data_IF_820411283927
#
_entry.id   IF_820411283927
#
_cell.length_a   1.000
_cell.length_b   1.000
_cell.length_c   1.000
_cell.angle_alpha   90.00
_cell.angle_beta   90.00
_cell.angle_gamma   90.00
#
_symmetry.space_group_name_H-M   'P 1'
#
loop_
_entity.id
_entity.type
_entity.pdbx_description
1 polymer ?
#
# COMPACT_ATOMS: atom_id res chain seq x y z
N UNK A 1 20.67 17.83 -59.93
CA UNK A 1 22.32 17.80 -60.46
C UNK A 1 23.06 16.49 -61.00
N UNK A 2 23.07 16.12 -62.24
CA UNK A 2 23.64 15.06 -62.34
C UNK A 2 25.07 15.53 -61.93
N UNK A 3 25.79 14.59 -61.19
CA UNK A 3 27.41 14.73 -61.06
C UNK A 3 28.09 14.18 -62.17
N UNK A 4 29.32 14.50 -62.35
CA UNK A 4 30.16 13.85 -63.78
C UNK A 4 31.00 13.36 -62.83
N UNK A 5 31.98 12.48 -63.33
CA UNK A 5 33.19 11.61 -63.48
C UNK A 5 34.44 12.72 -63.46
N UNK A 6 35.72 12.77 -63.65
CA UNK A 6 37.09 13.43 -64.00
C UNK A 6 37.33 13.26 -65.51
N UNK A 7 36.29 12.32 -65.80
CA UNK A 7 36.33 12.35 -67.34
C UNK A 7 34.88 12.98 -68.34
N UNK A 8 34.32 13.43 -67.35
CA UNK A 8 33.12 14.14 -68.00
C UNK A 8 31.43 13.07 -68.26
N UNK A 9 32.35 11.96 -67.94
CA UNK A 9 31.07 11.09 -67.87
C UNK A 9 29.64 11.26 -67.10
N UNK A 10 28.37 10.78 -67.16
CA UNK A 10 27.03 11.49 -66.26
C UNK A 10 27.69 9.95 -65.10
N UNK A 11 27.27 10.10 -63.82
CA UNK A 11 27.31 9.77 -62.69
C UNK A 11 25.88 9.40 -62.20
N UNK A 12 25.30 8.45 -62.17
CA UNK A 12 24.29 8.06 -61.70
C UNK A 12 24.55 7.61 -60.20
N UNK A 13 23.22 8.76 -59.51
CA UNK A 13 23.49 8.71 -58.14
C UNK A 13 22.42 7.88 -57.48
N UNK A 14 22.41 7.67 -56.23
CA UNK A 14 21.22 7.33 -55.32
C UNK A 14 19.78 7.58 -55.51
N UNK A 15 19.67 9.11 -55.72
CA UNK A 15 19.11 10.58 -55.92
C UNK A 15 18.40 10.24 -57.41
N UNK A 16 19.08 9.48 -58.26
CA UNK A 16 18.78 9.79 -59.61
C UNK A 16 17.53 8.61 -60.05
N UNK A 17 17.30 7.53 -59.14
CA UNK A 17 16.40 6.41 -59.11
C UNK A 17 15.63 6.34 -57.78
N UNK A 18 14.56 6.90 -58.16
CA UNK A 18 14.00 7.21 -56.51
C UNK A 18 13.25 5.81 -56.44
N UNK A 19 12.51 5.38 -57.54
CA UNK A 19 11.57 4.22 -58.09
C UNK A 19 12.34 2.99 -57.85
N UNK A 20 11.47 1.70 -57.05
CA UNK A 20 12.34 -0.03 -56.79
C UNK A 20 13.08 0.38 -55.62
N UNK A 21 13.80 1.86 -54.51
CA UNK A 21 14.58 1.29 -53.98
C UNK A 21 14.14 0.71 -52.43
N UNK A 22 14.50 -0.28 -52.06
CA UNK A 22 14.44 -1.20 -50.93
C UNK A 22 14.40 0.03 -49.45
N UNK A 23 13.69 0.36 -49.34
CA UNK A 23 13.96 1.36 -47.92
C UNK A 23 14.38 -0.10 -46.89
N UNK A 24 15.50 0.61 -46.20
CA UNK A 24 15.95 -0.30 -44.77
C UNK A 24 15.46 -0.06 -44.04
N UNK A 25 14.16 -0.96 -43.08
CA UNK A 25 13.33 -0.34 -41.50
C UNK A 25 14.51 -1.75 -40.94
N UNK A 26 14.22 -1.40 -39.66
CA UNK A 26 14.79 -2.28 -38.57
C UNK A 26 13.76 -3.45 -38.34
N UNK A 27 13.86 -4.21 -38.73
CA UNK A 27 12.50 -5.50 -38.22
C UNK A 27 11.42 -5.35 -36.68
N UNK A 28 12.79 -4.95 -35.94
CA UNK A 28 12.43 -5.11 -34.56
C UNK A 28 11.44 -3.72 -33.94
N UNK A 29 10.23 -3.84 -34.03
CA UNK A 29 9.64 -2.73 -32.92
C UNK A 29 10.01 -2.40 -31.24
N UNK A 30 10.68 -1.23 -31.25
CA UNK A 30 10.97 -0.84 -29.76
C UNK A 30 9.90 -0.31 -29.27
N UNK A 31 9.15 -0.80 -28.19
CA UNK A 31 8.47 -0.28 -27.13
C UNK A 31 8.88 1.09 -26.45
N UNK A 32 8.39 2.57 -26.42
CA UNK A 32 9.43 3.30 -25.90
C UNK A 32 8.54 3.58 -24.53
N UNK A 33 6.86 3.13 -24.18
CA UNK A 33 7.02 3.57 -23.05
C UNK A 33 7.07 2.10 -21.86
N UNK A 34 6.72 2.73 -20.48
CA UNK A 34 7.79 1.93 -19.69
C UNK A 34 6.21 1.09 -19.34
N UNK A 35 6.90 -0.06 -19.12
CA UNK A 35 5.75 -1.50 -18.98
C UNK A 35 6.20 -2.17 -17.75
N UNK A 36 6.79 -1.78 -16.92
CA UNK A 36 7.54 -2.49 -15.64
C UNK A 36 5.42 -2.35 -15.04
N UNK A 37 5.66 -3.26 -14.19
CA UNK A 37 4.36 -3.51 -12.90
C UNK A 37 5.28 -4.03 -11.50
N UNK A 38 5.78 -2.87 -10.81
CA UNK A 38 6.50 -3.39 -9.56
C UNK A 38 6.05 -3.70 -8.53
N UNK A 39 4.38 -3.51 -8.34
CA UNK A 39 3.43 -4.17 -7.74
C UNK A 39 3.06 -5.55 -7.52
N UNK A 40 2.70 -5.66 -8.64
CA UNK A 40 1.98 -7.38 -9.65
C UNK A 40 3.18 -8.09 -9.77
N UNK A 41 4.48 -7.92 -10.07
CA UNK A 41 5.33 -8.81 -10.38
C UNK A 41 6.62 -7.98 -9.81
N UNK A 42 6.73 -7.24 -8.79
CA UNK A 42 7.92 -7.46 -7.97
C UNK A 42 8.54 -8.21 -6.95
N UNK A 43 9.58 -8.38 -6.96
CA UNK A 43 9.99 -9.00 -5.81
C UNK A 43 11.02 -8.06 -5.07
N UNK A 44 10.95 -8.28 -3.53
CA UNK A 44 11.78 -7.52 -2.94
C UNK A 44 12.95 -8.37 -2.60
N UNK A 45 13.76 -7.36 -1.57
CA UNK A 45 15.63 -7.84 -1.50
C UNK A 45 15.41 -9.49 -0.92
N UNK A 46 14.56 -10.02 -0.31
CA UNK A 46 13.61 -11.18 0.39
C UNK A 46 13.56 -12.35 -0.60
N UNK A 47 13.54 -12.08 -2.50
CA UNK A 47 12.82 -13.24 -3.19
C UNK A 47 11.61 -13.45 -3.05
N UNK A 48 10.71 -12.34 -2.24
CA UNK A 48 9.41 -12.80 -2.36
C UNK A 48 8.82 -11.65 -3.08
N UNK A 49 7.46 -12.08 -3.50
CA UNK A 49 6.72 -10.73 -4.21
C UNK A 49 6.27 -9.80 -3.21
N UNK A 50 6.02 -8.43 -3.98
CA UNK A 50 6.06 -7.24 -3.41
C UNK A 50 4.00 -7.10 -2.46
N UNK A 51 3.61 -8.31 -2.99
CA UNK A 51 2.41 -7.97 -2.61
C UNK A 51 1.67 -9.50 -2.63
N UNK A 52 0.32 -10.17 -1.49
CA UNK A 52 0.41 -11.57 -1.39
C UNK A 52 -0.85 -11.44 -2.68
N UNK A 53 -0.98 -12.75 -2.99
CA UNK A 53 -2.04 -12.84 -4.51
C UNK A 53 -2.43 -14.15 -3.75
N UNK A 54 -4.20 -13.96 -4.21
CA UNK A 54 -4.96 -15.19 -3.83
C UNK A 54 -6.48 -15.10 -4.75
N UNK A 55 -7.03 -16.12 -4.26
CA UNK A 55 -8.39 -16.16 -5.32
C UNK A 55 -9.63 -15.32 -4.68
N UNK A 56 -10.88 -15.03 -4.99
CA UNK A 56 -12.14 -14.68 -4.35
C UNK A 56 -12.96 -15.37 -5.23
N UNK A 57 -14.20 -15.55 -4.23
CA UNK A 57 -15.47 -16.79 -4.68
C UNK A 57 -16.56 -15.69 -4.85
N UNK A 58 -16.50 -14.83 -4.63
CA UNK A 58 -17.70 -13.81 -4.21
C UNK A 58 -17.24 -12.47 -4.72
N UNK A 59 -18.36 -11.61 -5.14
CA UNK A 59 -17.94 -10.01 -5.86
C UNK A 59 -17.41 -8.90 -4.16
N UNK A 60 -17.89 -9.60 -3.23
CA UNK A 60 -18.03 -8.92 -1.62
C UNK A 60 -17.07 -9.58 -1.03
N UNK A 61 -16.05 -9.56 -1.19
CA UNK A 61 -14.83 -10.09 -0.19
C UNK A 61 -14.77 -9.04 1.69
N UNK A 62 -14.61 -9.90 2.27
CA UNK A 62 -14.85 -9.81 4.06
C UNK A 62 -14.07 -10.17 4.46
N UNK A 63 -13.69 -9.49 5.49
CA UNK A 63 -12.44 -9.92 6.36
C UNK A 63 -12.90 -9.68 7.87
N UNK A 64 -12.07 -10.05 8.66
CA UNK A 64 -12.62 -9.48 9.90
C UNK A 64 -11.42 -8.88 11.13
N UNK A 65 -11.23 -7.98 11.58
CA UNK A 65 -10.04 -7.46 12.25
C UNK A 65 -10.59 -7.20 14.05
N UNK A 66 -9.75 -7.98 14.53
CA UNK A 66 -10.09 -7.91 16.15
C UNK A 66 -9.05 -7.59 16.90
N UNK A 67 -9.24 -6.99 17.70
CA UNK A 67 -8.25 -6.48 18.95
C UNK A 67 -8.12 -6.70 20.15
N UNK A 68 -7.26 -7.18 20.89
CA UNK A 68 -7.67 -7.25 22.01
C UNK A 68 -7.51 -5.99 23.08
N UNK A 69 -7.90 -6.39 24.38
CA UNK A 69 -8.33 -5.64 25.14
C UNK A 69 -6.64 -5.57 26.13
N UNK A 70 -5.77 -4.87 25.53
CA UNK A 70 -4.52 -4.46 25.86
C UNK A 70 -4.38 -3.50 27.60
N UNK A 71 -3.55 -3.96 28.80
CA UNK A 71 -3.83 -3.77 29.82
C UNK A 71 -3.12 -2.38 29.87
N UNK A 72 -3.16 -1.62 28.76
CA UNK A 72 -2.61 0.10 29.13
C UNK A 72 -3.63 0.97 27.63
N UNK A 73 -3.80 2.16 28.67
CA UNK A 73 -4.18 3.39 28.02
C UNK A 73 -3.49 4.61 28.51
N UNK A 74 -4.10 5.63 28.11
CA UNK A 74 -3.83 7.09 28.30
C UNK A 74 -4.68 8.15 29.03
N UNK A 75 -4.59 8.58 30.01
CA UNK A 75 -5.33 9.85 30.50
C UNK A 75 -6.48 10.33 29.47
N UNK A 76 -7.41 11.16 29.43
CA UNK A 76 -8.57 10.88 28.49
C UNK A 76 -8.82 12.29 29.12
N UNK A 77 -8.30 12.75 30.06
CA UNK A 77 -8.48 14.24 30.91
C UNK A 77 -7.27 14.17 32.17
N UNK A 78 -7.03 15.45 32.06
CA UNK A 78 -6.10 15.87 33.45
C UNK A 78 -6.60 15.70 34.99
N UNK A 79 -6.19 14.92 35.47
CA UNK A 79 -6.54 15.05 37.36
C UNK A 79 -6.16 16.20 38.00
N UNK A 80 -6.64 16.99 37.96
CA UNK A 80 -6.19 18.55 38.73
C UNK A 80 -6.20 18.28 40.28
N UNK A 81 -6.73 17.44 40.44
CA UNK A 81 -7.11 17.28 42.00
C UNK A 81 -6.43 15.71 42.97
N UNK A 82 -5.62 16.00 44.08
CA UNK A 82 -5.20 14.81 44.65
C UNK A 82 -6.28 14.10 45.34
N UNK A 83 -7.72 14.27 45.45
CA UNK A 83 -8.78 14.11 45.88
C UNK A 83 -9.84 13.28 44.95
N UNK A 84 -9.45 13.30 43.68
CA UNK A 84 -10.25 12.84 42.60
C UNK A 84 -10.87 11.86 42.43
N UNK A 85 -12.34 11.08 42.73
CA UNK A 85 -12.27 9.77 42.81
C UNK A 85 -12.44 8.91 41.50
N UNK A 86 -12.75 9.92 40.54
CA UNK A 86 -12.88 9.82 38.68
C UNK A 86 -11.23 9.61 38.19
N UNK A 87 -11.36 8.92 37.04
CA UNK A 87 -10.25 8.99 36.15
C UNK A 87 -10.98 9.02 35.00
N UNK A 88 -10.75 10.16 33.76
CA UNK A 88 -10.86 9.61 32.53
C UNK A 88 -10.19 9.19 31.55
N UNK A 89 -10.15 7.94 31.37
CA UNK A 89 -9.61 6.95 30.31
C UNK A 89 -9.68 7.51 28.50
N UNK A 90 -8.79 6.96 27.61
CA UNK A 90 -9.04 7.33 26.67
C UNK A 90 -10.82 6.98 25.92
N UNK A 91 -11.06 7.08 25.08
CA UNK A 91 -12.38 7.05 24.47
C UNK A 91 -11.67 5.14 24.48
N UNK A 92 -12.96 4.62 24.50
CA UNK A 92 -13.30 3.57 23.83
C UNK A 92 -12.41 2.55 24.69
N UNK A 93 -11.47 2.88 25.52
CA UNK A 93 -10.90 2.39 26.52
C UNK A 93 -11.12 1.59 27.59
N UNK A 94 -12.47 2.23 28.22
CA UNK A 94 -12.98 1.73 29.32
C UNK A 94 -13.08 0.02 30.03
N UNK A 95 -13.10 -0.19 28.58
CA UNK A 95 -13.49 -1.70 28.69
C UNK A 95 -12.06 -2.69 29.27
N UNK A 96 -11.02 -2.18 28.55
CA UNK A 96 -9.90 -2.56 29.00
C UNK A 96 -9.72 -3.02 30.85
N UNK A 97 -10.57 -1.91 31.30
CA UNK A 97 -9.84 -2.25 32.93
C UNK A 97 -11.48 -2.85 33.76
N UNK A 98 -10.84 -3.36 34.97
CA UNK A 98 -12.07 -3.70 35.36
C UNK A 98 -12.61 -3.79 37.09
N UNK A 99 -13.04 -3.89 37.83
CA UNK A 99 -13.44 -3.88 39.07
C UNK A 99 -12.02 -4.34 39.85
N UNK A 100 -11.62 -3.37 40.82
CA UNK A 100 -10.46 -4.14 41.68
C UNK A 100 -8.63 -4.39 40.94
N UNK A 101 -8.74 -3.54 39.84
CA UNK A 101 -7.94 -3.56 38.89
C UNK A 101 -6.67 -2.38 39.20
N UNK A 102 -5.43 -2.59 39.51
CA UNK A 102 -5.06 -1.44 40.46
C UNK A 102 -3.60 -0.70 38.74
N UNK A 103 -4.12 0.36 38.61
CA UNK A 103 -3.44 1.38 37.71
C UNK A 103 -2.27 1.61 38.14
N UNK A 104 -1.37 1.93 37.29
CA UNK A 104 -0.06 2.61 37.49
C UNK A 104 0.17 4.07 36.45
N UNK A 105 0.15 5.19 37.52
CA UNK A 105 -0.30 6.37 36.45
C UNK A 105 0.90 7.24 36.74
N UNK A 106 1.95 7.51 36.06
CA UNK A 106 3.29 7.72 36.28
C UNK A 106 3.66 7.12 37.70
N UNK A 107 4.25 7.69 38.95
CA UNK A 107 4.32 6.94 39.74
C UNK A 107 3.55 6.80 41.04
N UNK A 108 2.05 7.39 40.47
CA UNK A 108 0.93 6.70 41.53
C UNK A 108 0.30 5.54 41.36
N UNK A 109 -0.32 4.44 42.04
CA UNK A 109 -0.79 3.70 42.64
C UNK A 109 -2.47 3.70 42.78
N UNK A 110 -3.54 3.20 41.53
CA UNK A 110 -4.61 3.70 41.50
C UNK A 110 -5.62 2.68 41.71
N UNK A 111 -6.76 2.40 42.60
CA UNK A 111 -7.10 1.13 42.26
C UNK A 111 -8.80 1.50 41.93
N UNK A 112 -9.42 0.68 40.81
CA UNK A 112 -10.86 0.68 40.51
C UNK A 112 -11.76 0.20 41.22
N UNK A 113 -12.33 0.93 41.35
CA UNK A 113 -13.95 0.50 42.46
C UNK A 113 -14.90 0.57 41.36
N UNK A 114 -14.86 0.49 40.42
CA UNK A 114 -16.11 0.53 39.51
C UNK A 114 -16.05 1.56 38.41
N UNK A 115 -17.01 1.52 37.24
CA UNK A 115 -17.26 2.12 36.27
C UNK A 115 -18.12 3.36 36.70
N UNK A 116 -17.94 4.67 36.26
CA UNK A 116 -18.78 6.05 36.78
C UNK A 116 -19.92 5.47 35.05
N UNK A 117 -21.43 6.53 35.32
CA UNK A 117 -22.31 6.75 34.73
C UNK A 117 -21.96 7.29 33.44
N UNK A 118 -21.01 8.68 33.17
CA UNK A 118 -20.31 8.74 31.77
C UNK A 118 -19.33 8.03 31.59
N UNK A 119 -19.30 7.64 30.02
CA UNK A 119 -18.41 7.08 29.37
C UNK A 119 -17.56 7.44 29.43
N UNK A 120 -16.42 6.53 29.32
CA UNK A 120 -14.71 6.79 29.46
C UNK A 120 -14.34 6.92 31.20
N UNK A 121 -15.01 6.95 31.47
CA UNK A 121 -14.83 7.40 33.06
C UNK A 121 -14.61 6.08 34.16
N UNK A 122 -13.74 5.67 35.08
CA UNK A 122 -13.61 4.86 35.97
C UNK A 122 -13.88 5.59 37.17
N UNK A 123 -14.77 5.00 38.42
CA UNK A 123 -14.56 5.36 39.88
C UNK A 123 -13.35 4.85 40.26
N UNK A 124 -12.35 5.45 41.40
CA UNK A 124 -10.75 5.17 41.20
C UNK A 124 -10.77 5.39 42.77
N UNK A 125 -9.96 4.89 43.64
CA UNK A 125 -9.61 5.17 44.82
C UNK A 125 -7.57 5.65 44.81
N UNK A 126 -7.39 6.46 45.28
CA UNK A 126 -6.03 7.27 44.59
C UNK A 126 -4.82 7.18 45.66
N UNK A 127 -3.92 6.99 45.59
CA UNK A 127 -3.05 6.76 46.90
C UNK A 127 -2.74 5.19 46.96
N UNK A 128 -3.43 4.02 46.46
CA UNK A 128 -3.27 2.46 47.00
C UNK A 128 -2.01 2.24 47.23
N UNK A 129 -1.85 1.18 47.95
CA UNK A 129 -0.27 0.56 48.26
C UNK A 129 0.47 1.58 49.27
N UNK A 130 0.30 2.96 49.43
CA UNK A 130 1.10 4.11 49.79
C UNK A 130 1.54 4.76 49.11
N UNK A 131 1.41 4.90 47.62
CA UNK A 131 2.07 5.78 47.12
C UNK A 131 1.01 6.85 47.07
N UNK A 132 2.10 8.26 46.89
CA UNK A 132 0.64 9.50 47.03
C UNK A 132 0.60 10.12 45.72
N UNK A 133 -0.92 9.86 46.39
CA UNK A 133 -1.39 10.75 44.71
C UNK A 133 -1.16 12.60 44.27
N UNK A 134 -0.86 12.23 43.41
CA UNK A 134 -0.57 13.45 42.33
C UNK A 134 -0.93 13.83 41.67
N UNK A 135 -1.47 15.16 41.09
CA UNK A 135 -2.02 15.51 40.27
C UNK A 135 -0.99 15.02 38.55
N UNK A 136 -1.97 14.22 37.90
CA UNK A 136 -2.14 13.96 36.20
C UNK A 136 -2.39 14.75 35.27
N UNK A 137 -1.86 14.91 33.94
CA UNK A 137 -1.77 15.36 32.75
C UNK A 137 -2.81 14.66 31.97
N UNK A 138 -3.16 14.94 30.85
CA UNK A 138 -3.93 14.26 30.21
C UNK A 138 -3.05 14.29 29.10
N UNK A 139 -3.33 12.87 28.71
CA UNK A 139 -1.95 12.18 27.51
C UNK A 139 -1.30 10.96 28.19
N UNK A 140 -1.59 10.93 29.91
CA UNK A 140 -0.40 10.70 30.42
C UNK A 140 -0.88 8.91 30.63
N UNK A 141 0.43 8.06 30.50
CA UNK A 141 0.02 6.39 30.16
C UNK A 141 -0.45 6.13 31.52
N UNK A 142 -1.43 5.40 31.52
CA UNK A 142 -1.86 4.03 32.43
C UNK A 142 -1.72 2.59 32.14
N UNK A 143 -1.13 2.16 33.06
CA UNK A 143 -0.57 0.68 32.83
C UNK A 143 -1.27 -0.12 34.10
N UNK A 144 -2.24 -1.24 33.27
CA UNK A 144 -3.07 -1.97 34.46
C UNK A 144 -2.34 -3.05 34.72
N UNK A 145 -2.00 -3.20 36.26
CA UNK A 145 -0.45 -4.27 36.57
C UNK A 145 -1.76 -5.79 37.01
N UNK A 146 -3.27 -5.18 36.99
CA UNK A 146 -3.97 -6.63 36.94
C UNK A 146 -5.26 -6.43 38.44
N UNK A 147 -5.96 -7.18 38.79
CA UNK A 147 -6.80 -6.63 39.99
C UNK A 147 -6.21 -7.42 41.04
N UNK A 148 -6.69 -7.04 41.80
CA UNK A 148 -6.30 -7.70 43.54
C UNK A 148 -7.99 -7.98 44.19
N UNK A 149 -7.65 -8.99 43.90
CA UNK A 149 -8.70 -9.66 44.54
C UNK A 149 -8.66 -10.41 46.09
N UNK A 150 -9.46 -10.94 46.25
CA UNK A 150 -9.49 -11.24 47.76
C UNK A 150 -9.28 -12.86 47.74
N UNK A 151 -9.02 -13.89 48.82
CA UNK A 151 -9.02 -14.94 48.52
C UNK A 151 -10.39 -15.74 48.78
N UNK A 152 -10.98 -16.29 47.73
CA UNK A 152 -12.27 -16.64 48.16
C UNK A 152 -13.16 -15.97 47.16
N UNK A 153 -12.88 -15.02 46.41
CA UNK A 153 -13.89 -13.69 46.11
C UNK A 153 -14.10 -14.40 44.54
N UNK A 154 -15.18 -14.39 44.00
CA UNK A 154 -16.05 -15.33 42.67
C UNK A 154 -15.33 -14.04 41.73
N UNK A 155 -15.37 -14.74 40.19
CA UNK A 155 -14.67 -13.99 39.14
C UNK A 155 -14.87 -12.80 38.94
N UNK A 156 -14.31 -11.92 38.30
CA UNK A 156 -15.06 -10.55 37.67
C UNK A 156 -15.46 -10.95 36.61
N UNK A 157 -17.02 -9.59 36.46
CA UNK A 157 -17.16 -9.79 35.52
C UNK A 157 -16.57 -9.99 34.06
N UNK A 158 -17.56 -10.92 32.83
CA UNK A 158 -16.62 -10.96 31.99
C UNK A 158 -16.53 -9.95 30.84
N UNK A 159 -15.76 -10.41 29.86
CA UNK A 159 -15.41 -8.99 29.14
C UNK A 159 -15.25 -9.84 28.05
N UNK A 160 -15.83 -9.13 26.85
CA UNK A 160 -15.81 -9.32 25.25
C UNK A 160 -15.18 -7.86 24.45
N UNK A 161 -14.74 -8.34 23.40
CA UNK A 161 -14.42 -7.81 22.13
C UNK A 161 -15.00 -7.94 21.30
N UNK A 162 -15.82 -6.92 20.48
CA UNK A 162 -16.92 -7.16 18.96
C UNK A 162 -15.64 -7.37 17.99
N UNK A 163 -15.39 -7.69 16.68
CA UNK A 163 -14.26 -8.37 15.71
C UNK A 163 -15.03 -6.56 14.94
N UNK A 164 -14.18 -6.26 14.40
CA UNK A 164 -14.62 -5.42 13.14
C UNK A 164 -14.75 -5.87 11.55
N UNK A 165 -16.07 -5.66 11.25
CA UNK A 165 -16.06 -6.46 9.72
C UNK A 165 -15.69 -5.47 8.71
N UNK A 166 -14.44 -5.63 8.03
CA UNK A 166 -14.08 -5.18 6.75
C UNK A 166 -14.32 -5.43 5.67
N UNK A 167 -14.21 -5.21 4.63
CA UNK A 167 -15.12 -5.98 3.29
C UNK A 167 -14.67 -4.94 2.09
N UNK A 168 -14.36 -5.51 1.12
CA UNK A 168 -14.05 -4.60 -0.31
C UNK A 168 -15.02 -5.28 -1.40
N UNK A 169 -14.80 -5.02 -2.72
CA UNK A 169 -15.97 -5.33 -3.65
C UNK A 169 -14.75 -5.51 -4.95
N UNK A 170 -15.16 -6.55 -5.46
CA UNK A 170 -14.51 -6.84 -7.06
C UNK A 170 -14.98 -5.58 -7.96
N UNK A 171 -14.02 -4.92 -8.88
CA UNK A 171 -13.73 -4.79 -9.94
C UNK A 171 -13.60 -5.08 -10.83
N UNK A 172 -14.74 -4.88 -12.47
CA UNK A 172 -14.03 -5.39 -13.40
C UNK A 172 -13.18 -4.31 -14.26
N UNK A 173 -12.38 -4.85 -15.13
CA UNK A 173 -11.22 -4.01 -15.65
C UNK A 173 -11.69 -4.48 -17.49
N UNK A 174 -11.45 -4.17 -18.13
CA UNK A 174 -12.20 -3.79 -19.33
C UNK A 174 -13.77 -3.61 -19.46
N UNK A 175 -14.39 -3.89 -20.63
CA UNK A 175 -13.68 -4.59 -21.82
C UNK A 175 -12.94 -3.68 -22.58
N UNK A 176 -11.47 -4.17 -22.42
CA UNK A 176 -10.52 -3.05 -23.81
C UNK A 176 -10.94 -4.40 -25.03
N UNK A 177 -11.48 -3.31 -26.06
CA UNK A 177 -11.64 -4.14 -26.65
C UNK A 177 -10.74 -3.74 -27.97
N UNK A 178 -10.55 -4.59 -28.74
CA UNK A 178 -9.28 -4.73 -30.40
C UNK A 178 -10.20 -5.31 -31.25
N UNK A 179 -10.11 -4.04 -32.39
CA UNK A 179 -10.83 -3.82 -33.31
C UNK A 179 -10.53 -3.63 -34.54
N UNK A 180 -10.13 -4.37 -35.58
CA UNK A 180 -9.32 -4.29 -37.15
C UNK A 180 -10.23 -4.89 -37.79
N UNK A 181 -10.22 -4.40 -39.08
CA UNK A 181 -10.64 -4.78 -40.24
C UNK A 181 -9.83 -6.20 -40.93
N UNK A 182 -10.87 -6.64 -41.74
CA UNK A 182 -9.87 -7.88 -42.17
C UNK A 182 -8.59 -7.74 -43.14
N UNK A 183 -8.76 -6.70 -44.02
CA UNK A 183 -7.78 -5.70 -44.78
C UNK A 183 -6.31 -5.53 -43.58
N UNK A 184 -6.61 -4.80 -42.86
CA UNK A 184 -5.34 -4.24 -41.58
C UNK A 184 -4.78 -5.50 -41.05
N UNK A 185 -5.56 -6.11 -41.37
CA UNK A 185 -4.71 -7.44 -40.25
C UNK A 185 -4.28 -8.49 -41.37
N UNK A 186 -4.76 -8.80 -42.70
CA UNK A 186 -3.46 -9.62 -43.57
C UNK A 186 -2.79 -8.69 -43.66
N UNK A 187 -2.69 -6.95 -44.27
CA UNK A 187 -1.66 -6.44 -44.95
C UNK A 187 -0.41 -6.71 -44.02
N UNK A 188 0.85 -7.47 -45.02
CA UNK A 188 2.45 -7.55 -43.96
C UNK A 188 2.88 -5.77 -43.78
N UNK A 189 3.53 -5.83 -42.29
CA UNK A 189 3.99 -4.88 -42.05
C UNK A 189 5.08 -5.31 -41.33
N UNK A 190 6.32 -4.51 -41.58
CA UNK A 190 7.62 -4.26 -41.14
C UNK A 190 7.21 -4.60 -39.57
N UNK A 191 8.39 -5.48 -38.41
CA UNK A 191 8.42 -5.72 -37.31
C UNK A 191 7.55 -6.50 -36.40
N UNK A 192 6.02 -6.73 -37.36
CA UNK A 192 5.43 -8.21 -36.93
C UNK A 192 5.73 -9.39 -37.93
N UNK A 193 6.96 -9.82 -38.15
CA UNK A 193 7.29 -10.95 -38.70
C UNK A 193 6.89 -12.14 -37.49
N UNK A 194 5.76 -13.10 -38.46
CA UNK A 194 5.19 -13.95 -37.73
C UNK A 194 3.89 -13.87 -36.39
N UNK A 195 3.29 -12.32 -36.27
CA UNK A 195 2.78 -11.86 -35.49
C UNK A 195 1.57 -11.39 -36.31
N UNK A 196 0.32 -11.67 -36.02
CA UNK A 196 -0.74 -11.13 -36.69
C UNK A 196 -0.88 -9.13 -35.91
N UNK A 197 -1.35 -8.30 -36.45
CA UNK A 197 -1.62 -6.94 -36.40
C UNK A 197 -2.58 -6.89 -35.09
N UNK A 198 -3.62 -7.70 -34.79
CA UNK A 198 -4.65 -8.49 -34.13
C UNK A 198 -3.93 -8.23 -32.46
N UNK A 199 -3.31 -9.21 -32.87
CA UNK A 199 -2.12 -9.93 -32.01
C UNK A 199 -1.44 -9.21 -31.03
N UNK A 200 -0.95 -8.17 -32.02
CA UNK A 200 0.25 -6.73 -31.32
C UNK A 200 -0.40 -6.41 -30.54
N UNK A 201 -2.01 -5.37 -31.06
CA UNK A 201 -2.43 -4.34 -30.46
C UNK A 201 -3.00 -5.57 -28.95
N UNK A 202 -4.06 -6.61 -29.26
CA UNK A 202 -4.05 -7.10 -28.26
C UNK A 202 -3.06 -7.34 -26.95
N UNK A 203 -1.70 -7.46 -27.15
CA UNK A 203 -0.99 -7.79 -26.15
C UNK A 203 -0.22 -6.55 -25.67
N UNK A 204 -0.66 -5.37 -26.50
CA UNK A 204 -0.15 -3.84 -26.04
C UNK A 204 -1.22 -3.35 -25.22
N UNK A 205 -3.05 -3.95 -25.53
CA UNK A 205 -3.93 -3.44 -24.48
C UNK A 205 -3.84 -3.92 -23.27
N UNK A 206 -3.36 -5.09 -22.95
CA UNK A 206 -2.83 -6.14 -21.83
C UNK A 206 -2.19 -5.29 -20.70
N UNK A 207 -0.92 -4.84 -21.48
CA UNK A 207 -0.23 -4.48 -20.45
C UNK A 207 -0.99 -2.92 -20.10
N UNK A 208 -1.66 -2.01 -21.32
CA UNK A 208 -1.99 -1.07 -20.74
C UNK A 208 -3.30 -1.22 -19.33
N UNK A 209 -3.93 -2.26 -19.27
CA UNK A 209 -4.77 -2.73 -18.77
C UNK A 209 -4.18 -3.28 -17.08
N UNK A 210 -2.82 -4.27 -17.39
CA UNK A 210 -2.43 -4.09 -16.42
C UNK A 210 -1.96 -3.17 -15.47
N UNK A 211 -1.06 -2.21 -15.84
CA UNK A 211 -1.17 -0.33 -15.36
C UNK A 211 -2.20 0.15 -14.89
N UNK A 212 -3.30 -0.18 -15.17
CA UNK A 212 -4.78 0.24 -14.67
C UNK A 212 -5.07 -0.26 -13.59
N UNK A 213 -4.67 -2.07 -13.53
CA UNK A 213 -4.86 -2.57 -12.45
C UNK A 213 -3.92 -2.48 -10.99
N UNK A 214 -2.74 -1.80 -11.60
CA UNK A 214 -1.67 -1.52 -10.52
C UNK A 214 -2.07 -0.38 -9.85
N UNK A 215 -2.34 0.70 -10.61
CA UNK A 215 -2.70 2.01 -10.18
C UNK A 215 -4.13 1.69 -9.01
N UNK A 216 -4.78 1.37 -9.76
CA UNK A 216 -6.29 1.26 -8.58
C UNK A 216 -6.45 0.08 -7.30
N UNK A 217 -5.25 -0.69 -7.50
CA UNK A 217 -4.97 -1.56 -6.15
C UNK A 217 -4.34 -0.47 -5.42
N UNK A 218 -3.73 0.87 -5.43
CA UNK A 218 -3.33 1.37 -5.05
C UNK A 218 -3.94 2.58 -4.83
N UNK A 219 -4.82 3.15 -5.75
CA UNK A 219 -5.67 4.64 -5.35
C UNK A 219 -6.71 4.37 -5.77
N UNK A 220 -7.52 2.77 -5.62
CA UNK A 220 -9.21 2.39 -5.84
C UNK A 220 -9.64 3.35 -4.66
N UNK A 221 -11.30 3.56 -4.91
CA UNK A 221 -12.19 3.95 -3.84
C UNK A 221 -13.10 2.84 -4.04
N UNK A 222 -13.56 2.67 -2.97
CA UNK A 222 -14.41 1.75 -2.79
C UNK A 222 -15.83 2.17 -3.18
N UNK A 223 -16.34 2.00 -4.14
CA UNK A 223 -18.04 2.62 -4.49
C UNK A 223 -18.82 1.47 -4.83
N UNK A 224 -20.14 1.77 -4.92
CA UNK A 224 -20.89 0.37 -5.36
C UNK A 224 -21.98 0.98 -5.29
N UNK A 225 -22.64 0.59 -7.04
CA UNK A 225 -23.95 1.32 -7.89
C UNK A 225 -24.60 0.16 -8.19
N UNK A 226 -25.48 0.24 -7.05
CA UNK A 226 -26.26 -1.19 -7.02
C UNK A 226 -27.55 -1.31 -8.28
N UNK A 227 -27.81 -0.11 -8.94
CA UNK A 227 -29.23 0.34 -9.75
C UNK A 227 -28.56 -0.24 -11.25
N UNK A 228 -26.81 0.84 -11.49
CA UNK A 228 -26.12 0.62 -12.50
C UNK A 228 -25.59 -0.59 -12.71
N UNK A 229 -25.17 -1.51 -11.72
CA UNK A 229 -24.48 -2.59 -11.36
C UNK A 229 -22.79 -2.65 -11.43
N UNK A 230 -22.47 -0.93 -11.17
CA UNK A 230 -21.26 -0.19 -11.52
C UNK A 230 -20.55 -0.54 -10.27
N UNK A 231 -19.04 -1.31 -9.97
CA UNK A 231 -18.25 -1.39 -9.01
C UNK A 231 -16.86 -1.17 -8.83
N UNK A 232 -16.14 -0.22 -7.99
CA UNK A 232 -14.80 -0.09 -8.05
C UNK A 232 -14.06 -0.58 -6.59
N UNK A 233 -13.38 -1.01 -6.87
CA UNK A 233 -12.69 -1.58 -5.35
C UNK A 233 -11.99 -0.43 -4.84
N UNK A 234 -11.47 -0.44 -3.04
CA UNK A 234 -11.36 0.30 -2.28
C UNK A 234 -9.49 -0.41 -2.79
N UNK A 235 -8.31 0.49 -2.95
CA UNK A 235 -7.34 0.51 -3.33
C UNK A 235 -6.91 0.50 -1.77
N UNK A 236 -4.90 -0.01 -1.46
CA UNK A 236 -4.46 -0.07 -0.78
C UNK A 236 -4.72 1.90 0.39
N UNK A 237 -4.71 2.79 -0.17
CA UNK A 237 -4.66 4.46 0.00
C UNK A 237 -6.29 4.50 1.08
N UNK A 238 -7.14 3.54 0.58
CA UNK A 238 -8.79 3.63 0.94
C UNK A 238 -8.65 2.91 1.73
N UNK A 239 -7.49 1.97 2.49
CA UNK A 239 -7.55 1.43 4.08
C UNK A 239 -6.57 2.16 4.81
N UNK A 240 -6.03 2.56 4.45
CA UNK A 240 -4.75 3.28 5.32
C UNK A 240 -5.29 4.67 5.91
N UNK A 241 -5.77 4.51 6.85
CA UNK A 241 -6.69 5.73 7.46
C UNK A 241 -5.72 6.06 8.58
N UNK A 242 -5.00 4.80 9.12
CA UNK A 242 -4.42 5.25 10.35
C UNK A 242 -2.85 5.68 10.20
N UNK A 243 -1.97 6.27 10.83
CA UNK A 243 -0.68 6.67 10.89
C UNK A 243 -0.91 7.27 9.36
N UNK A 244 -1.53 8.06 8.92
CA UNK A 244 -1.17 8.97 7.91
C UNK A 244 -0.65 10.11 8.28
N UNK A 245 0.83 10.21 7.75
CA UNK A 245 1.50 11.66 7.72
C UNK A 245 0.89 12.61 6.06
N UNK A 246 0.22 14.16 6.70
CA UNK A 246 -0.23 14.98 5.71
C UNK A 246 0.57 15.91 5.91
N UNK A 247 1.31 15.85 6.79
CA UNK A 247 2.03 17.37 7.10
C UNK A 247 2.73 17.28 5.72
N UNK A 248 3.43 18.54 5.21
CA UNK A 248 4.57 18.97 4.11
C UNK A 248 6.00 18.11 4.02
N UNK A 249 5.93 17.06 4.84
CA UNK A 249 7.38 16.65 5.15
C UNK A 249 8.31 16.76 4.29
N UNK A 250 9.71 17.62 4.56
CA UNK A 250 11.44 17.46 3.51
C UNK A 250 11.63 15.87 3.43
N UNK A 251 11.37 15.06 2.31
CA UNK A 251 12.03 13.64 2.90
C UNK A 251 13.28 13.29 2.64
N UNK A 252 14.36 14.48 2.87
CA UNK A 252 15.64 14.77 2.31
C UNK A 252 16.33 14.53 3.79
N UNK A 253 17.39 13.95 3.75
CA UNK A 253 18.50 14.21 4.75
C UNK A 253 17.67 13.40 6.00
N UNK A 254 18.39 13.70 7.06
CA UNK A 254 17.91 13.68 8.87
C UNK A 254 16.60 13.83 8.68
N UNK A 255 15.75 15.25 8.33
CA UNK A 255 14.53 15.23 8.61
C UNK A 255 13.54 14.10 8.13
N UNK A 256 14.02 13.82 6.70
CA UNK A 256 13.38 12.75 6.18
C UNK A 256 13.42 11.40 6.50
N UNK A 257 14.42 10.97 7.54
CA UNK A 257 14.99 9.60 7.78
C UNK A 257 14.34 9.70 9.47
N UNK A 258 14.29 10.87 10.43
CA UNK A 258 13.16 11.08 11.25
C UNK A 258 11.79 10.62 11.16
N UNK A 259 11.31 11.41 9.97
CA UNK A 259 9.67 10.85 10.02
C UNK A 259 9.21 9.54 9.53
N UNK A 260 10.40 9.00 8.68
CA UNK A 260 10.43 7.64 8.34
C UNK A 260 10.78 6.74 9.41
N UNK A 261 11.50 7.37 10.70
CA UNK A 261 11.29 6.16 11.39
C UNK A 261 10.17 6.64 12.67
N UNK A 262 9.59 7.79 12.64
CA UNK A 262 8.58 7.97 13.21
C UNK A 262 7.04 7.36 12.65
N UNK A 263 6.90 7.11 11.94
CA UNK A 263 5.98 6.57 11.27
C UNK A 263 5.81 4.80 11.38
N UNK A 264 7.63 4.24 11.19
CA UNK A 264 7.56 2.80 11.57
C UNK A 264 7.44 2.50 13.32
N UNK A 265 7.92 3.72 14.26
CA UNK A 265 7.49 3.45 15.43
C UNK A 265 5.86 3.43 15.89
N UNK A 266 4.92 4.44 14.97
CA UNK A 266 3.75 4.07 15.10
C UNK A 266 3.10 3.52 14.58
N UNK A 267 3.52 2.12 13.70
CA UNK A 267 3.35 0.87 13.35
C UNK A 267 3.36 -0.22 14.65
N UNK A 268 4.48 -0.10 14.60
CA UNK A 268 5.30 -0.73 15.96
C UNK A 268 4.17 -0.70 17.33
N UNK A 269 3.94 0.37 17.75
CA UNK A 269 3.13 0.99 18.68
C UNK A 269 1.90 0.29 18.12
N UNK A 270 1.43 0.21 17.17
CA UNK A 270 0.03 -0.43 17.07
C UNK A 270 0.13 -2.04 17.02
N UNK A 271 1.46 -2.72 17.22
CA UNK A 271 1.50 -4.00 17.08
C UNK A 271 1.99 -4.46 15.55
N UNK A 272 1.77 -3.58 14.70
CA UNK A 272 2.60 -3.96 13.25
C UNK A 272 3.85 -3.95 12.77
N UNK A 273 4.53 -4.70 11.99
CA UNK A 273 6.12 -4.69 11.65
C UNK A 273 5.81 -4.98 10.18
N UNK A 274 5.53 -3.53 9.62
CA UNK A 274 5.95 -3.33 8.17
C UNK A 274 7.34 -4.22 7.72
N UNK A 275 7.19 -4.55 6.41
CA UNK A 275 8.30 -4.79 5.54
C UNK A 275 8.67 -4.34 4.39
N UNK A 276 7.92 -3.63 4.06
CA UNK A 276 8.01 -2.98 2.70
C UNK A 276 7.61 -1.68 2.40
N UNK A 277 8.35 -1.02 1.96
CA UNK A 277 7.94 0.59 1.52
C UNK A 277 8.34 1.19 0.12
N UNK A 278 6.90 1.23 -0.41
CA UNK A 278 6.83 1.78 -1.77
C UNK A 278 6.91 3.14 -2.00
N UNK A 279 7.65 3.41 -3.21
CA UNK A 279 8.01 5.14 -2.97
C UNK A 279 8.11 5.30 -4.90
N UNK A 280 8.14 5.90 -5.25
CA UNK A 280 8.39 6.73 -6.81
C UNK A 280 10.20 6.98 -6.61
N UNK A 281 10.78 7.26 -7.80
CA UNK A 281 11.98 7.40 -8.30
C UNK A 281 12.59 8.79 -7.87
N UNK A 282 11.71 9.57 -7.35
CA UNK A 282 12.22 10.92 -6.15
C UNK A 282 12.12 10.67 -5.09
N UNK A 283 11.32 10.25 -4.82
CA UNK A 283 11.74 10.01 -2.99
C UNK A 283 12.69 8.49 -2.98
N UNK A 284 12.76 8.00 -3.79
CA UNK A 284 13.67 6.91 -3.63
C UNK A 284 15.07 7.20 -3.99
N UNK A 285 15.49 8.82 -4.60
CA UNK A 285 16.36 9.34 -4.36
C UNK A 285 16.93 9.90 -3.52
N UNK A 286 16.00 10.47 -2.57
CA UNK A 286 15.72 11.63 -1.51
C UNK A 286 16.32 10.31 -0.67
N UNK A 287 15.86 9.23 0.04
CA UNK A 287 16.52 8.15 0.88
C UNK A 287 17.74 7.56 0.17
N UNK A 288 18.04 7.93 -0.88
CA UNK A 288 19.41 7.04 -0.96
C UNK A 288 20.71 8.00 -0.89
N UNK A 289 19.87 9.77 -0.59
CA UNK A 289 20.91 10.67 0.53
C UNK A 289 20.93 10.74 1.76
N UNK A 290 20.46 9.80 2.63
CA UNK A 290 20.25 9.61 4.19
C UNK A 290 21.87 9.10 4.27
N UNK A 291 22.19 9.38 5.68
CA UNK A 291 23.48 9.35 6.01
C UNK A 291 24.09 7.81 5.73
N UNK A 292 25.47 7.66 5.02
CA UNK A 292 25.57 6.62 4.36
C UNK A 292 26.41 5.47 5.64
N UNK A 293 26.57 6.39 6.94
CA UNK A 293 26.58 5.60 8.16
C UNK A 293 25.76 4.01 8.51
N UNK A 294 24.48 4.25 7.98
CA UNK A 294 23.31 3.40 8.32
C UNK A 294 22.60 2.75 7.59
N UNK A 295 22.77 3.39 6.05
CA UNK A 295 22.45 2.46 5.27
C UNK A 295 23.73 1.31 4.91
N UNK A 296 23.09 -0.53 4.44
CA UNK A 296 23.56 -1.21 4.40
C UNK A 296 23.42 -1.42 2.85
N UNK A 297 24.92 -1.18 1.90
CA UNK A 297 24.37 -1.89 0.92
C UNK A 297 24.40 -3.44 0.42
N UNK A 298 23.21 -4.09 -0.36
CA UNK A 298 23.60 -5.27 -0.67
C UNK A 298 25.12 -5.15 -2.10
N UNK A 299 25.49 -5.96 -1.68
CA UNK A 299 26.87 -6.26 -2.12
C UNK A 299 26.43 -6.01 -3.74
N UNK A 300 26.60 -5.30 -4.57
CA UNK A 300 26.52 -5.26 -6.03
C UNK A 300 28.48 -4.63 -6.36
N UNK A 301 29.28 -5.91 -6.29
CA UNK A 301 30.60 -5.33 -6.40
C UNK A 301 30.86 -4.54 -7.50
N UNK A 302 32.02 -3.31 -7.59
CA UNK A 302 32.31 -3.17 -8.93
C UNK A 302 31.62 -1.86 -9.37
N UNK A 303 30.76 -1.14 -9.24
CA UNK A 303 29.94 0.09 -9.55
C UNK A 303 29.98 1.27 -8.63
N UNK A 304 30.56 2.27 -9.39
CA UNK A 304 30.43 3.63 -9.01
C UNK A 304 28.94 3.88 -8.67
N UNK A 305 28.10 3.88 -7.45
CA UNK A 305 26.72 4.21 -7.55
C UNK A 305 26.55 3.51 -5.81
N UNK A 306 25.09 4.23 -5.43
CA UNK A 306 24.72 3.58 -4.13
C UNK A 306 23.26 2.83 -4.77
N UNK A 307 23.34 1.67 -4.74
CA UNK A 307 21.91 1.02 -4.27
C UNK A 307 21.28 0.78 -3.18
N UNK A 308 20.29 1.33 -2.60
CA UNK A 308 19.75 1.03 -1.38
C UNK A 308 18.84 0.19 -1.49
N UNK A 309 18.79 -1.16 -1.57
CA UNK A 309 17.53 -2.21 -1.98
C UNK A 309 16.91 -2.24 -0.67
N UNK A 310 17.28 -1.71 0.53
CA UNK A 310 16.63 -2.08 2.15
C UNK A 310 17.72 -1.35 3.62
N UNK A 311 16.48 -1.16 3.95
CA UNK A 311 16.80 0.19 5.31
C UNK A 311 16.68 -1.53 6.92
N UNK A 312 17.75 -1.00 7.45
CA UNK A 312 17.43 -1.95 8.57
C UNK A 312 17.66 -0.57 9.86
N UNK A 313 16.23 -0.40 10.61
CA UNK A 313 15.75 0.12 11.53
C UNK A 313 15.66 -0.46 12.80
N UNK A 314 15.86 0.30 13.94
CA UNK A 314 15.28 -0.25 15.20
C UNK A 314 14.18 -1.28 14.93
N UNK A 315 13.24 -1.08 14.97
CA UNK A 315 11.88 -1.89 14.01
C UNK A 315 11.95 -2.96 13.17
N UNK A 316 12.96 -2.81 12.80
CA UNK A 316 13.21 -4.43 11.89
C UNK A 316 13.78 -3.85 9.88
N UNK A 317 13.71 -4.89 9.15
CA UNK A 317 14.45 -4.67 8.35
C UNK A 317 13.01 -4.23 7.18
N UNK A 318 13.70 -3.28 6.46
CA UNK A 318 12.41 -2.55 5.58
C UNK A 318 12.66 -3.02 3.56
N UNK A 319 12.16 -3.53 2.97
CA UNK A 319 12.56 -3.29 1.73
C UNK A 319 12.06 -2.20 1.14
N UNK A 320 12.87 -1.20 0.34
CA UNK A 320 12.21 -0.75 -0.81
C UNK A 320 11.92 -1.02 -1.86
N UNK A 321 10.61 -0.86 -2.50
CA UNK A 321 9.93 -1.01 -3.42
C UNK A 321 10.11 0.33 -4.39
N UNK A 322 10.31 0.09 -5.60
CA UNK A 322 10.53 1.22 -6.41
C UNK A 322 9.15 0.92 -7.31
N UNK A 323 8.17 2.42 -7.56
CA UNK A 323 7.32 2.24 -8.37
C UNK A 323 6.79 3.42 -8.80
N UNK A 324 7.40 3.65 -10.00
CA UNK A 324 6.59 4.84 -11.09
C UNK A 324 5.58 5.44 -11.16
N UNK A 325 4.54 4.05 -10.72
CA UNK A 325 3.34 4.54 -11.24
C UNK A 325 2.94 5.21 -9.57
N UNK A 326 3.21 5.43 -8.37
CA UNK A 326 3.08 6.05 -6.98
C UNK A 326 3.21 7.95 -7.81
N UNK A 327 2.24 8.92 -7.23
CA UNK A 327 2.41 9.72 -6.92
C UNK A 327 3.87 10.77 -5.92
N UNK A 328 4.24 11.40 -6.18
CA UNK A 328 5.71 12.06 -5.81
C UNK A 328 5.11 12.30 -4.00
N UNK A 329 3.94 12.65 -4.20
CA UNK A 329 3.89 12.96 -2.55
C UNK A 329 3.97 11.65 -1.45
N UNK A 330 3.45 10.77 -2.18
CA UNK A 330 2.87 9.32 -1.50
C UNK A 330 3.98 8.65 -1.20
N UNK A 331 4.27 7.44 -0.07
CA UNK A 331 5.22 6.89 0.60
C UNK A 331 4.28 5.79 1.16
N UNK A 332 4.13 4.20 0.98
CA UNK A 332 3.68 3.24 1.36
C UNK A 332 4.30 2.44 1.86
N UNK A 333 3.96 2.46 3.45
CA UNK A 333 5.01 1.31 4.80
C UNK A 333 3.79 0.45 4.90
N UNK A 334 3.79 -0.85 4.27
CA UNK A 334 2.75 -2.09 4.87
C UNK A 334 4.00 -3.31 5.20
N UNK A 335 3.20 -4.26 5.76
CA UNK A 335 3.80 -5.98 5.43
C UNK A 335 2.91 -6.23 4.29
N UNK A 336 3.92 -7.14 3.80
CA UNK A 336 3.45 -7.86 2.09
C UNK A 336 2.09 -8.86 2.53
N UNK A 337 1.99 -9.79 3.78
CA UNK A 337 0.92 -10.19 3.88
C UNK A 337 -0.36 -9.21 4.22
N UNK A 338 -0.44 -8.27 4.60
CA UNK A 338 -1.21 -7.15 5.07
C UNK A 338 -1.63 -7.03 3.63
N UNK A 339 -1.34 -6.98 2.45
CA UNK A 339 -1.89 -6.34 1.01
C UNK A 339 -1.93 -7.42 -0.23
N UNK A 340 -3.28 -7.60 -0.12
CA UNK A 340 -3.10 -8.86 -0.84
C UNK A 340 -4.22 -8.63 -2.34
N UNK A 341 -3.35 -8.90 -3.49
CA UNK A 341 -4.65 -8.53 -4.40
C UNK A 341 -5.22 -10.21 -4.75
N UNK A 342 -7.09 -10.38 -4.88
CA UNK A 342 -7.49 -11.14 -4.93
C UNK A 342 -8.38 -11.26 -6.20
N UNK A 343 -8.57 -12.69 -7.07
CA UNK A 343 -8.76 -12.76 -8.15
C UNK A 343 -10.20 -13.47 -8.13
N UNK A 344 -10.97 -12.89 -8.89
CA UNK A 344 -12.37 -13.19 -8.72
C UNK A 344 -12.22 -14.55 -10.54
N UNK A 345 -12.00 -13.45 -11.53
CA UNK A 345 -12.02 -13.63 -12.58
C UNK A 345 -10.76 -13.57 -13.29
N UNK A 346 -10.25 -14.65 -13.50
CA UNK A 346 -8.62 -14.45 -14.47
C UNK A 346 -8.55 -13.74 -15.61
N UNK A 347 -7.75 -12.66 -16.08
CA UNK A 347 -7.35 -11.95 -16.92
C UNK A 347 -7.63 -12.70 -17.88
N UNK A 348 -8.60 -12.52 -19.12
CA UNK A 348 -8.25 -13.44 -20.45
C UNK A 348 -8.77 -12.74 -21.46
N UNK A 349 -8.27 -12.79 -22.83
CA UNK A 349 -8.73 -12.40 -23.86
C UNK A 349 -9.57 -13.41 -24.27
N UNK A 350 -10.74 -12.71 -24.99
CA UNK A 350 -11.97 -13.66 -25.99
C UNK A 350 -12.29 -12.83 -27.55
N UNK A 351 -12.42 -13.86 -28.37
CA UNK A 351 -12.52 -13.77 -29.27
C UNK A 351 -14.57 -13.32 -29.76
N UNK A 352 -14.74 -12.04 -30.09
CA UNK A 352 -16.16 -11.75 -30.22
C UNK A 352 -16.34 -12.36 -31.58
N UNK A 353 -17.96 -12.33 -31.55
CA UNK A 353 -18.70 -12.87 -32.67
C UNK A 353 -18.35 -11.87 -34.27
N UNK A 354 -18.36 -12.32 -35.06
CA UNK A 354 -17.78 -12.01 -36.35
C UNK A 354 -19.22 -11.06 -36.62
N UNK A 355 -19.47 -9.88 -36.84
CA UNK A 355 -20.60 -8.79 -37.63
C UNK A 355 -20.20 -8.27 -38.62
N UNK A 356 -18.86 -8.63 -39.53
CA UNK A 356 -18.99 -7.99 -40.62
C UNK A 356 -17.41 -8.29 -40.99
N UNK A 357 -16.86 -7.63 -41.97
CA UNK A 357 -15.08 -8.12 -42.20
C UNK A 357 -14.51 -7.64 -41.19
N UNK A 358 -14.66 -7.95 -40.42
CA UNK A 358 -13.67 -7.18 -39.10
C UNK A 358 -13.67 -8.18 -38.00
N UNK A 359 -12.48 -8.16 -37.12
CA UNK A 359 -11.98 -9.15 -35.90
C UNK A 359 -12.10 -8.08 -34.70
N UNK A 360 -12.98 -8.72 -34.05
CA UNK A 360 -12.89 -8.01 -32.23
C UNK A 360 -13.12 -8.70 -31.57
N UNK A 361 -11.90 -8.16 -30.26
CA UNK A 361 -12.07 -9.24 -29.38
C UNK A 361 -11.72 -8.45 -28.05
N UNK A 362 -11.86 -8.94 -26.81
CA UNK A 362 -12.23 -8.16 -25.36
C UNK A 362 -11.28 -8.56 -24.73
N UNK A 363 -10.59 -7.52 -23.94
CA UNK A 363 -9.90 -8.25 -23.03
C UNK A 363 -10.63 -8.10 -21.32
N UNK A 364 -10.89 -8.93 -20.55
CA UNK A 364 -11.76 -8.67 -19.19
C UNK A 364 -10.79 -9.10 -17.74
N UNK A 365 -10.98 -8.68 -16.74
CA UNK A 365 -10.68 -9.68 -15.36
C UNK A 365 -11.60 -9.05 -14.15
N UNK A 366 -11.31 -9.56 -13.34
CA UNK A 366 -12.02 -8.86 -11.71
C UNK A 366 -11.56 -9.28 -10.86
N UNK A 367 -10.75 -8.30 -10.22
CA UNK A 367 -10.23 -8.37 -9.40
C UNK A 367 -10.37 -7.10 -8.11
N UNK A 368 -10.15 -7.37 -6.97
CA UNK A 368 -10.22 -6.64 -5.65
C UNK A 368 -8.79 -7.02 -4.64
N UNK A 369 -8.80 -5.62 -4.32
CA UNK A 369 -7.92 -5.58 -2.87
C UNK A 369 -8.46 -6.55 -1.38
N UNK A 370 -7.30 -6.74 -0.99
CA UNK A 370 -7.68 -6.83 0.73
C UNK A 370 -6.42 -6.28 1.46
N UNK A 371 -6.78 -5.54 2.22
CA UNK A 371 -6.05 -4.82 3.19
C UNK A 371 -5.87 -4.62 4.40
N UNK A 372 -5.46 -6.02 5.76
CA UNK A 372 -5.90 -6.16 6.73
C UNK A 372 -4.90 -5.57 7.74
N UNK A 373 -5.22 -5.02 8.95
CA UNK A 373 -4.51 -4.34 9.97
C UNK A 373 -4.05 -2.63 9.09
N UNK A 374 -5.15 -2.53 9.14
CA UNK A 374 -5.03 -1.02 8.83
C UNK A 374 -4.03 0.03 9.87
N UNK A 375 -4.24 -0.31 11.17
CA UNK A 375 -3.49 0.46 11.87
C UNK A 375 -1.55 -0.13 12.32
N UNK A 376 -1.49 -1.29 11.48
CA UNK A 376 -0.11 -1.83 11.35
C UNK A 376 0.64 -1.17 10.34
N UNK A 377 0.16 -0.09 9.41
CA UNK A 377 0.60 0.32 7.88
C UNK A 377 0.63 1.38 8.37
N UNK A 378 1.45 2.37 7.61
CA UNK A 378 1.40 3.66 7.45
C UNK A 378 1.74 4.34 6.32
N UNK A 379 1.33 5.73 5.99
CA UNK A 379 1.29 6.42 4.28
C UNK A 379 1.70 7.85 4.85
N UNK A 380 2.52 7.91 4.11
CA UNK A 380 3.31 9.60 3.75
C UNK A 380 2.10 10.10 2.74
N UNK A 381 1.13 11.23 2.66
CA UNK A 381 0.21 12.14 1.56
C UNK A 381 0.66 13.12 1.11
N UNK A 382 1.69 13.62 1.59
CA UNK A 382 2.00 15.48 1.68
C UNK A 382 3.58 15.57 1.46
N UNK A 383 4.34 14.72 0.95
CA UNK A 383 6.06 15.21 0.57
C UNK A 383 6.33 15.84 -0.19
N UNK A 384 7.11 16.88 0.36
CA UNK A 384 7.54 18.06 -0.63
C UNK A 384 8.91 17.61 -1.48
#
# INVERSE_FOLDING_TARGET
MTTTDAAGNAIYNTTDLTEGVIIDIDPMIQMLSPTDLPLLNGVGSDGRSVIAKGTCFEKKVEWQDDELLLPRSTLGAAVGTTTATVVQVAAGHRLRFQTGDVLLINDEMVRVTGYSSTANQLNVTRGFGGTTAATQSSGDAILNLGAHLSEGSDPPDARHTDWTNRYNITQIFGPTAVHLSETENTVRKYGLEGTTRFDYEASKRFKEMMIQVEQALVYGTRYEDTSNAIRQMGGATYFMTSNVDASTTNFSGTTGEGAFLDQLQACYTAGGMPDRAMMNEVNKRKVSGWASADIRLGRADNGRGQIVEYYISDFGRIDFVLNRWLRTEDILIYGRDQFMMKTLRGFQFQMLAKTGDSRRGMLVGEVTCQFKGAPHAARFSAIA
#
